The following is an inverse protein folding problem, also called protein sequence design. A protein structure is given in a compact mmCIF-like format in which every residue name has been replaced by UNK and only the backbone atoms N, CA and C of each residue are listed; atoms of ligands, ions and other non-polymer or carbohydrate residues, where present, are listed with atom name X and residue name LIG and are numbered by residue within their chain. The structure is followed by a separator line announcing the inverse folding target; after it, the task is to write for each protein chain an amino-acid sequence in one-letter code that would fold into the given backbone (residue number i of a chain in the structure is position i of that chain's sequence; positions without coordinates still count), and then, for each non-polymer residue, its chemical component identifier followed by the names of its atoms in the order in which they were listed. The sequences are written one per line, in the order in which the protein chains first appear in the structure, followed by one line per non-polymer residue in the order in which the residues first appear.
data_IF_834874760388
#
_entry.id   IF_834874760388
#
_cell.length_a   1.000
_cell.length_b   1.000
_cell.length_c   1.000
_cell.angle_alpha   90.00
_cell.angle_beta   90.00
_cell.angle_gamma   90.00
#
_symmetry.space_group_name_H-M   'P 1'
#
loop_
_entity.id
_entity.type
_entity.pdbx_description
1 polymer ?
#
# COMPACT_ATOMS: atom_id res chain seq x y z
N UNK A 1 9.02 -25.53 22.85
CA UNK A 1 7.87 -25.58 22.54
C UNK A 1 6.44 -24.89 22.32
N UNK A 2 6.51 -23.67 21.24
CA UNK A 2 5.31 -22.52 21.66
C UNK A 2 4.14 -23.47 21.75
N UNK A 3 2.97 -23.12 22.75
CA UNK A 3 1.54 -23.56 22.75
C UNK A 3 1.10 -23.51 21.41
N UNK A 4 -0.09 -24.26 20.96
CA UNK A 4 -0.80 -23.80 19.80
C UNK A 4 -1.32 -22.28 19.88
N UNK A 5 -1.46 -22.16 21.07
CA UNK A 5 -2.66 -20.75 21.30
C UNK A 5 -1.33 -19.19 21.03
N UNK A 6 -0.21 -19.68 21.74
CA UNK A 6 1.05 -18.63 21.05
C UNK A 6 1.18 -18.24 20.09
N UNK A 7 0.81 -19.43 19.33
CA UNK A 7 1.07 -19.49 17.23
C UNK A 7 0.03 -18.74 17.12
N UNK A 8 -1.04 -19.03 16.99
CA UNK A 8 -2.38 -18.41 17.05
C UNK A 8 -2.65 -16.54 16.95
N UNK A 9 -2.17 -16.18 18.58
CA UNK A 9 -2.10 -14.72 18.83
C UNK A 9 -0.90 -14.26 17.81
N UNK A 10 0.42 -14.67 17.86
CA UNK A 10 1.28 -14.13 16.77
C UNK A 10 0.70 -14.10 15.10
N UNK A 11 0.51 -14.84 14.92
CA UNK A 11 -0.57 -14.96 13.10
C UNK A 11 -1.52 -13.43 13.71
N UNK A 12 -2.25 -13.93 14.48
CA UNK A 12 -3.14 -12.99 14.49
C UNK A 12 -2.68 -11.35 14.51
N UNK A 13 -1.61 -11.34 15.32
CA UNK A 13 -0.85 -9.96 15.92
C UNK A 13 0.22 -9.42 14.19
N UNK A 14 0.40 -10.24 13.51
CA UNK A 14 1.10 -10.40 12.58
C UNK A 14 0.45 -9.79 11.23
N UNK A 15 -1.22 -10.42 11.54
CA UNK A 15 -2.48 -9.95 10.30
C UNK A 15 -2.82 -8.56 10.62
N UNK A 16 -3.13 -7.65 11.55
CA UNK A 16 -3.15 -6.96 12.19
C UNK A 16 -1.95 -5.78 11.57
N UNK A 17 -1.11 -6.18 11.54
CA UNK A 17 -0.09 -5.00 11.08
C UNK A 17 0.32 -5.11 10.06
N UNK A 18 -0.20 -6.22 9.46
CA UNK A 18 -0.45 -6.21 7.89
C UNK A 18 -1.70 -5.26 7.26
N UNK A 19 -2.58 -5.67 7.55
CA UNK A 19 -3.67 -4.74 7.59
C UNK A 19 -3.66 -3.32 7.44
N UNK A 20 -3.24 -2.83 8.54
CA UNK A 20 -2.47 -1.71 8.68
C UNK A 20 -1.56 -0.82 7.78
N UNK A 21 0.03 -1.99 7.19
CA UNK A 21 0.73 -1.84 6.43
C UNK A 21 0.07 -1.65 4.92
N UNK A 22 -0.94 -2.41 4.59
CA UNK A 22 -1.44 -2.20 3.27
C UNK A 22 -2.84 -1.36 3.12
N UNK A 23 -3.44 -0.86 4.00
CA UNK A 23 -3.97 -0.01 4.27
C UNK A 23 -3.24 1.85 3.91
N UNK A 24 -2.54 1.47 4.68
CA UNK A 24 -0.97 2.71 4.46
C UNK A 24 -0.97 2.90 3.26
N UNK A 25 -0.05 1.89 2.24
CA UNK A 25 0.36 1.58 1.66
C UNK A 25 -0.66 2.29 0.06
N UNK A 26 -1.88 1.41 0.46
CA UNK A 26 -3.12 1.90 -0.95
C UNK A 26 -3.81 3.35 -0.34
N UNK A 27 -3.32 4.25 0.84
CA UNK A 27 -3.49 5.55 0.89
C UNK A 27 -2.68 6.32 0.18
N UNK A 28 -1.39 6.11 0.23
CA UNK A 28 0.00 6.40 -0.53
C UNK A 28 0.10 6.58 -2.01
N UNK A 29 -0.33 5.45 -2.19
CA UNK A 29 -0.82 5.07 -4.26
C UNK A 29 -1.71 5.59 -4.61
N UNK A 30 -3.20 5.85 -3.23
CA UNK A 30 -4.20 6.49 -4.33
C UNK A 30 -4.20 7.58 -4.19
N UNK A 31 -3.43 8.87 -3.41
CA UNK A 31 -2.67 10.04 -3.62
C UNK A 31 -1.51 10.26 -5.23
N UNK A 32 -0.76 9.31 -5.10
CA UNK A 32 0.07 9.42 -6.36
C UNK A 32 -1.30 9.50 -7.65
N UNK A 33 -2.20 8.38 -7.10
CA UNK A 33 -3.02 8.34 -8.53
C UNK A 33 -3.96 9.59 -8.90
N UNK A 34 -4.10 10.51 -7.49
CA UNK A 34 -5.17 11.70 -7.66
C UNK A 34 -4.11 12.83 -8.39
N UNK A 35 -2.63 13.04 -7.89
CA UNK A 35 -1.78 13.88 -8.59
C UNK A 35 -1.48 13.48 -9.84
N UNK A 36 -1.55 12.65 -10.41
CA UNK A 36 -1.44 12.70 -12.30
C UNK A 36 -3.02 12.58 -12.78
N UNK A 37 -3.85 12.51 -11.90
CA UNK A 37 -5.35 12.40 -12.43
C UNK A 37 -5.55 14.04 -12.58
N UNK A 38 -5.47 14.60 -11.64
CA UNK A 38 -6.07 16.17 -11.35
C UNK A 38 -5.11 16.99 -12.35
N UNK A 39 -4.01 16.87 -12.55
CA UNK A 39 -3.95 18.12 -13.89
C UNK A 39 -4.31 17.29 -15.23
N UNK A 40 -4.62 16.04 -15.55
CA UNK A 40 -5.18 15.61 -16.27
C UNK A 40 -6.63 16.68 -16.93
N UNK A 41 -7.63 16.43 -15.81
CA UNK A 41 -8.60 17.18 -15.73
C UNK A 41 -8.45 18.25 -15.77
N UNK A 42 -7.69 19.19 -15.29
CA UNK A 42 -7.53 21.04 -15.85
C UNK A 42 -7.32 21.20 -16.71
N UNK A 43 -6.56 20.33 -17.31
CA UNK A 43 -5.75 20.75 -18.89
C UNK A 43 -6.88 20.48 -19.75
N UNK A 44 -7.94 19.35 -19.36
CA UNK A 44 -8.50 19.00 -20.42
C UNK A 44 -9.81 20.36 -20.52
N UNK A 45 -10.03 20.42 -19.57
CA UNK A 45 -11.10 21.55 -19.12
C UNK A 45 -10.90 22.70 -19.32
N UNK A 46 -9.76 23.22 -19.37
CA UNK A 46 -9.00 24.68 -19.84
C UNK A 46 -9.11 24.46 -21.52
N UNK A 47 -8.71 23.49 -21.79
CA UNK A 47 -8.69 23.23 -23.10
C UNK A 47 -9.79 23.50 -23.95
N UNK A 48 -11.04 22.92 -23.17
CA UNK A 48 -12.55 23.23 -23.49
C UNK A 48 -12.85 24.84 -23.42
N UNK A 49 -12.63 25.18 -22.49
CA UNK A 49 -13.07 26.82 -22.64
C UNK A 49 -11.66 27.17 -23.49
N UNK A 50 -10.95 27.61 -23.40
CA UNK A 50 -10.22 28.24 -24.76
C UNK A 50 -10.47 27.63 -26.06
N UNK A 51 -10.92 26.61 -26.40
CA UNK A 51 -10.90 26.34 -28.06
C UNK A 51 -12.86 26.82 -28.25
N UNK A 52 -13.85 27.07 -27.00
CA UNK A 52 -15.18 27.74 -26.90
C UNK A 52 -14.65 28.81 -26.97
N UNK A 53 -14.22 29.94 -26.69
CA UNK A 53 -14.20 31.33 -26.76
C UNK A 53 -13.20 32.14 -28.05
N UNK A 54 -12.24 30.93 -28.29
CA UNK A 54 -11.27 32.04 -29.52
C UNK A 54 -12.27 31.64 -30.83
N UNK A 55 -12.37 32.24 -31.73
CA UNK A 55 -12.88 32.82 -32.92
C UNK A 55 -11.51 32.02 -34.10
N UNK A 56 -10.21 32.26 -33.53
CA UNK A 56 -9.51 31.79 -34.64
C UNK A 56 -8.71 30.83 -34.24
N UNK A 57 -8.78 29.54 -35.18
CA UNK A 57 -8.18 28.76 -34.75
C UNK A 57 -6.41 28.61 -35.23
N UNK A 58 -5.98 29.94 -35.73
CA UNK A 58 -4.75 30.08 -35.47
C UNK A 58 -4.09 30.37 -33.97
N UNK A 59 -4.77 30.81 -33.08
CA UNK A 59 -4.51 31.10 -32.30
C UNK A 59 -4.07 29.86 -30.56
N UNK A 60 -5.68 29.27 -30.94
CA UNK A 60 -5.53 28.16 -30.44
C UNK A 60 -4.41 27.15 -30.53
N UNK A 61 -3.83 26.74 -32.01
CA UNK A 61 -2.95 26.09 -31.87
C UNK A 61 -1.86 25.63 -31.20
N UNK A 62 -1.15 26.54 -30.95
CA UNK A 62 0.14 26.34 -30.11
C UNK A 62 -0.30 26.16 -28.77
N UNK A 63 -0.96 26.57 -28.23
CA UNK A 63 -1.56 26.14 -26.84
C UNK A 63 -1.98 24.57 -26.93
N UNK A 64 -2.87 24.30 -27.98
CA UNK A 64 -3.24 23.05 -28.12
C UNK A 64 -2.43 21.91 -27.74
N UNK A 65 -1.04 22.22 -29.10
CA UNK A 65 -0.05 21.33 -28.73
C UNK A 65 0.37 21.26 -27.65
N UNK A 66 1.22 22.34 -27.00
CA UNK A 66 1.80 22.20 -25.89
C UNK A 66 0.85 21.63 -24.69
N UNK A 67 -0.56 21.85 -24.88
CA UNK A 67 -1.14 20.95 -23.30
C UNK A 67 -1.33 19.83 -24.01
N UNK A 68 -1.37 19.22 -25.22
CA UNK A 68 -1.28 17.87 -25.13
C UNK A 68 -0.24 16.73 -25.36
N UNK A 69 1.33 17.67 -25.17
CA UNK A 69 2.38 17.10 -25.02
C UNK A 69 2.19 16.92 -23.79
N UNK A 70 2.04 17.74 -22.85
CA UNK A 70 1.75 17.39 -21.61
C UNK A 70 1.27 16.31 -20.76
N UNK A 71 -0.09 16.47 -21.31
CA UNK A 71 -0.67 15.42 -21.26
C UNK A 71 -0.71 13.95 -21.41
N UNK A 72 -0.29 13.64 -23.11
CA UNK A 72 0.50 12.70 -23.29
C UNK A 72 1.96 12.40 -22.17
N UNK A 73 2.51 13.09 -21.97
CA UNK A 73 3.73 13.03 -21.03
C UNK A 73 3.13 12.02 -19.63
N UNK A 74 2.36 13.43 -19.36
CA UNK A 74 1.65 12.75 -17.58
C UNK A 74 0.95 11.23 -17.79
N UNK A 75 0.43 10.94 -19.07
CA UNK A 75 -0.20 9.42 -19.10
C UNK A 75 0.59 8.70 -19.43
N UNK A 76 1.93 8.99 -19.93
CA UNK A 76 3.22 7.88 -19.47
C UNK A 76 3.87 7.66 -18.96
N UNK A 77 3.67 8.83 -17.86
CA UNK A 77 4.49 8.63 -15.92
C UNK A 77 3.27 7.66 -15.82
N UNK A 78 2.26 7.94 -15.72
CA UNK A 78 0.92 7.50 -15.22
C UNK A 78 0.89 5.43 -15.16
N UNK A 79 1.29 5.43 -16.78
CA UNK A 79 1.14 4.33 -17.06
C UNK A 79 2.37 3.53 -16.39
N UNK A 80 3.43 4.18 -16.70
CA UNK A 80 4.97 3.61 -16.13
C UNK A 80 5.12 3.22 -14.48
N UNK A 81 3.87 4.17 -13.75
CA UNK A 81 4.16 3.95 -11.86
C UNK A 81 3.14 2.80 -11.86
N UNK A 82 2.22 2.62 -12.60
CA UNK A 82 0.89 1.59 -12.13
C UNK A 82 0.57 2.03 -10.98
N UNK A 83 0.21 3.45 -10.62
CA UNK A 83 -0.22 3.83 -9.21
C UNK A 83 -1.71 2.96 -9.26
N UNK A 84 -2.45 3.29 -9.89
CA UNK A 84 -3.78 2.87 -9.59
C UNK A 84 -4.19 1.38 -9.76
N UNK A 85 -3.52 0.29 -10.21
CA UNK A 85 -2.83 -1.19 -10.02
C UNK A 85 -2.63 -1.10 -8.44
N UNK A 86 -1.61 -0.69 -8.09
CA UNK A 86 -1.03 -0.81 -6.77
C UNK A 86 -1.62 -0.06 -5.31
N UNK A 87 -2.55 0.78 -6.05
CA UNK A 87 -3.60 1.18 -4.66
C UNK A 87 -4.81 0.05 -4.74
N UNK A 88 -5.18 -0.43 -5.72
CA UNK A 88 -6.30 -1.53 -5.49
C UNK A 88 -5.91 -2.73 -5.41
N UNK A 89 -4.41 -3.04 -5.73
CA UNK A 89 -3.69 -4.41 -4.73
C UNK A 89 -3.56 -4.34 -3.45
N UNK A 90 -3.48 -3.22 -2.82
CA UNK A 90 -3.13 -3.03 -1.73
C UNK A 90 -4.49 -2.60 -1.05
N UNK A 91 -5.42 -2.46 -1.13
CA UNK A 91 -6.64 -2.24 -0.79
C UNK A 91 -7.08 -3.83 -0.32
N UNK A 92 -7.05 -4.64 -1.98
CA UNK A 92 -7.41 -5.73 -1.56
C UNK A 92 -6.82 -6.41 -0.86
N UNK A 93 -5.67 -6.60 -0.54
CA UNK A 93 -4.72 -7.47 0.24
C UNK A 93 -5.08 -6.83 2.29
N UNK A 94 -5.17 -5.58 2.02
CA UNK A 94 -6.13 -4.84 3.31
C UNK A 94 -6.93 -5.67 3.85
N UNK A 95 -8.07 -5.54 2.80
CA UNK A 95 -8.89 -6.43 3.09
C UNK A 95 -8.85 -7.79 3.33
N UNK A 96 -8.00 -8.75 3.00
CA UNK A 96 -8.02 -10.55 2.99
C UNK A 96 -7.30 -10.36 4.31
N UNK A 97 -6.14 -9.54 4.73
CA UNK A 97 -5.15 -10.15 5.97
C UNK A 97 -6.52 -9.58 7.08
N UNK A 98 -7.61 -8.67 7.30
CA UNK A 98 -8.71 -8.50 7.62
C UNK A 98 -9.68 -9.39 7.77
N UNK A 99 -10.16 -10.46 6.44
CA UNK A 99 -10.46 -11.36 7.21
C UNK A 99 -10.35 -12.40 7.83
N UNK A 100 -8.84 -12.84 7.37
CA UNK A 100 -8.11 -13.72 7.75
C UNK A 100 -7.71 -13.65 9.47
N UNK A 101 -7.56 -12.05 10.14
CA UNK A 101 -7.65 -11.34 11.39
C UNK A 101 -8.99 -11.88 12.39
N UNK A 102 -9.99 -11.52 11.60
CA UNK A 102 -10.86 -12.03 11.96
C UNK A 102 -11.72 -13.45 11.71
N UNK A 103 -11.44 -14.00 10.80
CA UNK A 103 -11.36 -15.56 11.11
C UNK A 103 -10.52 -16.19 11.97
N UNK A 104 -10.07 -15.68 12.50
CA UNK A 104 -8.85 -15.86 14.03
C UNK A 104 -9.46 -15.51 15.04
N UNK A 105 -9.57 -14.14 15.62
CA UNK A 105 -10.48 -13.46 16.47
C UNK A 105 -11.92 -14.42 16.34
N UNK A 106 -12.92 -14.74 15.53
CA UNK A 106 -14.14 -15.31 16.03
C UNK A 106 -14.28 -16.93 16.15
N UNK A 107 -13.24 -17.51 16.29
CA UNK A 107 -13.01 -19.37 16.11
C UNK A 107 -12.68 -19.70 17.54
N UNK A 108 -13.63 -20.11 18.69
CA UNK A 108 -13.14 -20.04 19.94
C UNK A 108 -12.13 -21.77 19.93
N UNK A 109 -12.37 -22.14 18.89
CA UNK A 109 -11.35 -23.38 18.94
C UNK A 109 -10.50 -23.95 17.68
N UNK A 110 -9.71 -22.91 17.57
CA UNK A 110 -9.13 -23.78 15.86
C UNK A 110 -8.31 -24.81 16.13
N UNK A 111 -8.06 -26.00 15.64
CA UNK A 111 -7.79 -26.85 15.56
C UNK A 111 -6.26 -27.20 15.00
N UNK A 112 -5.65 -27.90 14.80
CA UNK A 112 -3.83 -27.59 14.32
C UNK A 112 -4.08 -27.51 12.67
N UNK A 113 -4.88 -28.33 12.27
CA UNK A 113 -5.69 -28.58 10.99
C UNK A 113 -5.90 -27.11 10.65
N UNK A 114 -6.82 -26.89 10.72
CA UNK A 114 -7.15 -25.18 10.62
C UNK A 114 -6.31 -24.03 10.52
N UNK A 115 -5.08 -23.98 12.01
CA UNK A 115 -4.13 -22.94 11.94
C UNK A 115 -3.07 -23.36 10.65
N UNK A 116 -2.77 -24.57 10.12
CA UNK A 116 -2.20 -24.85 9.04
C UNK A 116 -2.33 -24.21 8.08
N UNK A 117 -3.70 -24.28 7.69
CA UNK A 117 -4.79 -23.82 6.19
C UNK A 117 -4.48 -22.20 6.42
N UNK A 118 -4.89 -21.56 7.52
CA UNK A 118 -4.99 -20.19 7.80
C UNK A 118 -3.34 -19.83 7.27
N UNK A 119 -2.33 -20.21 7.77
CA UNK A 119 -0.51 -19.80 8.05
C UNK A 119 -0.82 -20.51 6.31
N UNK A 120 -1.12 -20.79 5.88
CA UNK A 120 -0.83 -21.14 4.57
C UNK A 120 -1.51 -19.81 3.39
N UNK A 121 -2.43 -19.26 3.89
CA UNK A 121 -3.63 -18.27 3.30
C UNK A 121 -2.76 -17.15 4.07
N UNK A 122 -2.03 -16.97 5.09
CA UNK A 122 -1.49 -15.92 5.28
C UNK A 122 0.05 -15.67 4.66
N UNK A 123 0.59 -16.84 4.75
CA UNK A 123 2.15 -16.74 3.42
C UNK A 123 1.92 -16.34 2.28
N UNK A 124 0.54 -17.15 1.62
CA UNK A 124 0.17 -16.91 -0.04
C UNK A 124 0.09 -14.97 0.19
N UNK A 125 -0.71 -14.43 1.24
CA UNK A 125 -0.76 -12.81 1.04
C UNK A 125 0.17 -12.32 1.54
N UNK A 126 1.03 -12.69 2.46
CA UNK A 126 2.56 -11.94 2.14
C UNK A 126 3.37 -12.54 1.04
N UNK A 127 3.06 -13.23 0.19
CA UNK A 127 4.37 -13.25 -1.34
C UNK A 127 3.62 -12.46 -2.00
N UNK A 128 2.84 -11.93 -2.44
CA UNK A 128 1.80 -10.96 -3.11
C UNK A 128 2.34 -9.68 -2.39
N UNK A 129 2.71 -9.56 -1.57
CA UNK A 129 3.23 -7.91 -0.75
C UNK A 129 4.73 -8.01 -1.12
N UNK A 130 5.62 -8.91 -1.13
CA UNK A 130 6.97 -9.03 -1.10
C UNK A 130 7.60 -8.25 -2.48
N UNK A 131 6.35 -8.58 -3.62
CA UNK A 131 7.35 -7.99 -4.58
C UNK A 131 6.76 -6.76 -5.01
N UNK A 132 6.28 -5.76 -4.18
CA UNK A 132 5.69 -4.55 -3.83
C UNK A 132 6.39 -3.38 -3.30
N UNK A 133 6.67 -1.88 -3.44
CA UNK A 133 7.60 -1.25 -2.85
C UNK A 133 6.22 -0.34 -1.69
N UNK A 134 6.52 -0.52 -0.39
CA UNK A 134 6.34 0.34 0.67
C UNK A 134 7.05 1.07 1.09
N UNK A 135 6.33 2.39 0.99
CA UNK A 135 8.03 3.17 1.99
C UNK A 135 8.17 3.21 2.86
N UNK A 136 9.25 3.40 3.52
CA UNK A 136 9.70 3.04 4.90
C UNK A 136 9.26 3.97 5.51
N UNK A 137 8.76 5.44 5.47
CA UNK A 137 8.00 5.78 6.74
C UNK A 137 7.10 5.14 7.29
N UNK A 138 5.92 4.25 6.17
CA UNK A 138 4.96 3.57 6.70
C UNK A 138 4.67 2.28 7.09
N UNK A 139 6.38 1.81 6.99
CA UNK A 139 6.78 0.45 7.69
C UNK A 139 7.74 1.09 9.03
N UNK A 140 7.84 2.05 9.46
CA UNK A 140 8.08 3.10 10.71
C UNK A 140 7.19 3.47 11.49
N UNK A 141 5.95 3.64 10.79
CA UNK A 141 4.79 4.06 11.74
C UNK A 141 4.10 2.77 12.23
N UNK A 142 3.92 1.43 11.33
CA UNK A 142 3.81 0.63 11.48
C UNK A 142 4.14 -0.33 12.60
N UNK A 143 5.61 -0.13 12.60
CA UNK A 143 6.52 -1.00 13.52
C UNK A 143 6.14 -0.38 14.74
N UNK A 144 6.35 0.93 15.36
CA UNK A 144 5.75 1.84 16.25
C UNK A 144 4.71 1.55 16.66
N UNK A 145 3.77 1.75 15.91
CA UNK A 145 2.24 1.05 16.27
C UNK A 145 1.93 -0.44 17.28
N UNK A 146 2.85 -1.46 16.51
CA UNK A 146 3.16 -2.88 16.96
C UNK A 146 4.80 -2.89 17.86
N UNK A 147 5.39 -2.45 18.28
CA UNK A 147 6.54 -2.29 19.34
C UNK A 147 6.45 -3.14 20.13
N UNK A 148 4.97 -3.73 20.83
CA UNK A 148 5.53 -4.60 21.94
C UNK A 148 4.82 -5.57 21.33
N UNK A 149 4.64 -5.70 20.32
CA UNK A 149 3.73 -6.89 19.42
C UNK A 149 4.77 -8.02 18.85
N UNK A 150 4.62 -8.88 18.45
CA UNK A 150 5.56 -9.50 17.36
C UNK A 150 4.63 -8.97 15.85
N UNK A 151 5.69 -8.66 14.77
CA UNK A 151 5.31 -8.16 13.17
C UNK A 151 5.91 -9.14 12.69
N UNK A 152 5.54 -8.88 11.34
CA UNK A 152 5.73 -9.24 10.04
C UNK A 152 7.20 -9.20 9.82
N UNK A 153 7.42 -10.01 8.71
CA UNK A 153 9.00 -9.91 8.41
C UNK A 153 9.24 -8.65 7.27
N UNK A 154 8.43 -8.62 7.36
CA UNK A 154 8.45 -6.86 6.16
C UNK A 154 8.61 -5.64 6.89
N UNK A 155 8.22 -6.01 8.29
CA UNK A 155 8.79 -4.51 8.99
C UNK A 155 10.12 -5.15 10.35
N UNK A 156 10.53 -6.27 10.34
CA UNK A 156 11.63 -6.61 11.12
C UNK A 156 12.90 -5.87 11.09
N UNK A 157 13.66 -5.98 9.59
CA UNK A 157 14.26 -4.93 8.99
C UNK A 157 14.45 -3.25 9.47
N UNK A 158 13.38 -2.89 10.16
CA UNK A 158 12.72 -1.51 10.52
C UNK A 158 12.73 -1.24 12.17
N UNK A 159 12.44 -2.58 12.10
CA UNK A 159 12.83 -2.06 14.23
C UNK A 159 14.44 -2.72 14.41
N UNK A 160 14.63 -3.59 13.72
CA UNK A 160 16.15 -4.36 13.88
C UNK A 160 17.33 -3.27 14.04
N UNK A 161 17.21 -2.09 13.12
CA UNK A 161 18.10 -0.83 12.88
C UNK A 161 18.18 -0.22 14.85
N UNK A 162 16.95 0.12 14.55
CA UNK A 162 16.59 0.45 16.66
C UNK A 162 16.70 0.01 17.90
N UNK A 163 16.63 -1.36 17.85
CA UNK A 163 17.32 -2.06 18.84
C UNK A 163 18.95 -2.73 18.63
N UNK A 164 19.65 -2.80 17.53
CA UNK A 164 21.37 -2.73 17.59
C UNK A 164 21.64 -1.42 17.95
N UNK A 165 21.42 -0.02 18.11
CA UNK A 165 21.87 1.13 18.39
C UNK A 165 21.16 0.87 20.12
N UNK A 166 20.41 0.50 20.71
CA UNK A 166 20.38 0.37 22.48
C UNK A 166 21.70 -0.45 22.76
N UNK A 167 21.55 -1.73 21.73
CA UNK A 167 22.73 -2.46 22.36
C UNK A 167 23.75 -2.66 22.53
N UNK A 168 24.31 -1.38 21.39
CA UNK A 168 25.81 -0.97 21.29
C UNK A 168 26.08 0.69 22.24
N UNK A 169 25.35 0.88 22.69
CA UNK A 169 25.03 1.89 24.23
C UNK A 169 25.23 1.27 25.78
N UNK A 170 25.05 -0.06 25.47
CA UNK A 170 24.52 -0.83 26.71
C UNK A 170 26.38 -1.60 26.98
N UNK A 171 27.33 -1.73 25.58
CA UNK A 171 28.29 -2.24 25.90
C UNK A 171 29.11 -1.03 25.96
#
# INVERSE_FOLDING_TARGET
MLTLQERIDKLLSKSEAMVLLCSKASGYWSMIKFAFNIPLVLTSSAMCIINSISEDANEVKIPNIVVNAISVLIISLNNSIKASEKCDLFRRLSQQFLLLAGQIENDNEITDSEFQLISLQYENLINEVLFEEIPTRYKLQVAENFKNRIVPIQLNGTIGNNVRVEIVKLV
#
